data_IF_011386552686
#
_entry.id   IF_011386552686
#
_cell.length_a   1.000
_cell.length_b   1.000
_cell.length_c   1.000
_cell.angle_alpha   90.00
_cell.angle_beta   90.00
_cell.angle_gamma   90.00
#
_symmetry.space_group_name_H-M   'P 1'
#
loop_
_entity.id
_entity.type
_entity.pdbx_description
1 polymer ?
#
# COMPACT_ATOMS: atom_id res chain seq x y z
N UNK A 1 -7.94 -22.69 -3.48
CA UNK A 1 -6.59 -21.69 -2.90
C UNK A 1 -7.39 -20.23 -3.48
N UNK A 2 -7.49 -19.39 -2.49
CA UNK A 2 -8.27 -18.16 -3.15
C UNK A 2 -7.33 -17.27 -3.23
N UNK A 3 -7.14 -16.46 -4.28
CA UNK A 3 -6.34 -15.18 -4.89
C UNK A 3 -5.80 -14.75 -3.24
N UNK A 4 -6.74 -14.06 -2.33
CA UNK A 4 -6.27 -13.45 -0.94
C UNK A 4 -5.22 -14.69 -0.28
N UNK A 5 -5.62 -16.01 -0.25
CA UNK A 5 -4.80 -16.73 0.60
C UNK A 5 -3.29 -16.92 0.22
N UNK A 6 -3.19 -16.90 -1.35
CA UNK A 6 -1.72 -17.37 -1.87
C UNK A 6 -1.23 -16.26 -2.00
N UNK A 7 -2.00 -14.81 -1.89
CA UNK A 7 -1.22 -13.16 -2.03
C UNK A 7 -1.20 -12.85 -0.78
N UNK A 8 -1.55 -13.41 0.34
CA UNK A 8 -1.83 -12.65 1.36
C UNK A 8 -0.87 -12.21 2.34
N UNK A 9 0.10 -11.99 1.87
CA UNK A 9 1.98 -11.22 2.54
C UNK A 9 1.99 -10.35 1.97
N UNK A 10 1.54 -10.25 0.17
CA UNK A 10 1.55 -8.70 -0.56
C UNK A 10 0.42 -7.97 -0.16
N UNK A 11 -0.86 -8.61 0.03
CA UNK A 11 -1.74 -7.96 0.21
C UNK A 11 -1.97 -6.89 1.54
N UNK A 12 -0.95 -8.23 2.41
CA UNK A 12 -0.84 -7.06 4.10
C UNK A 12 0.21 -6.15 3.80
N UNK A 13 1.25 -6.67 3.38
CA UNK A 13 2.02 -5.52 2.75
C UNK A 13 1.30 -4.11 1.90
N UNK A 14 1.05 -4.12 0.97
CA UNK A 14 -0.16 -3.36 0.77
C UNK A 14 -0.89 -2.36 1.38
N UNK A 15 -1.86 -3.23 2.24
CA UNK A 15 -2.62 -2.54 3.00
C UNK A 15 -2.11 -1.71 4.17
N UNK A 16 -0.69 -2.52 5.14
CA UNK A 16 -0.10 -1.42 5.84
C UNK A 16 0.89 -0.19 5.57
N UNK A 17 1.65 -0.80 4.51
CA UNK A 17 2.31 0.63 3.91
C UNK A 17 1.13 1.72 3.36
N UNK A 18 -0.22 1.41 2.72
CA UNK A 18 -1.05 2.53 2.37
C UNK A 18 -1.51 3.21 3.59
N UNK A 19 -1.94 2.64 4.64
CA UNK A 19 -2.51 2.93 5.67
C UNK A 19 -1.17 3.82 6.62
N UNK A 20 -0.17 3.66 6.88
CA UNK A 20 0.69 4.68 7.26
C UNK A 20 1.05 5.42 6.31
N UNK A 21 1.14 5.21 5.13
CA UNK A 21 1.44 6.71 3.98
C UNK A 21 -0.06 7.50 4.39
N UNK A 22 -1.22 7.07 4.29
CA UNK A 22 -2.42 7.76 4.28
C UNK A 22 -2.32 8.61 5.91
N UNK A 23 -1.78 7.99 6.96
CA UNK A 23 -1.95 8.34 8.51
C UNK A 23 -0.88 9.79 8.62
N UNK A 24 0.14 9.38 7.73
CA UNK A 24 1.49 10.89 8.09
C UNK A 24 0.90 11.72 7.22
N UNK A 25 -0.04 11.46 5.82
CA UNK A 25 -0.20 12.83 5.02
C UNK A 25 -1.46 13.44 5.42
N UNK A 26 -1.94 12.45 6.31
CA UNK A 26 -3.40 13.61 7.24
C UNK A 26 -2.46 14.08 8.52
N UNK A 27 -1.38 13.51 9.05
CA UNK A 27 -0.49 14.35 10.25
C UNK A 27 -0.10 15.34 9.61
N UNK A 28 0.43 15.16 8.41
CA UNK A 28 1.18 16.32 7.47
C UNK A 28 0.11 17.65 7.13
N UNK A 29 -0.98 17.12 6.64
CA UNK A 29 -2.15 17.95 6.33
C UNK A 29 -2.60 18.86 7.63
N UNK A 30 -2.06 17.98 9.16
CA UNK A 30 -2.46 18.73 10.20
C UNK A 30 -1.77 19.80 10.48
N UNK A 31 -0.55 19.38 10.31
CA UNK A 31 0.69 20.78 10.65
C UNK A 31 0.46 21.99 9.44
N UNK A 32 0.26 21.83 8.80
CA UNK A 32 0.09 22.73 7.61
C UNK A 32 -1.46 23.52 7.77
N UNK A 33 -2.35 22.99 8.37
CA UNK A 33 -3.64 24.28 8.43
C UNK A 33 -4.39 23.38 7.61
N UNK A 34 -3.82 22.48 7.16
CA UNK A 34 -5.21 22.09 6.01
C UNK A 34 -6.32 21.04 6.61
N UNK A 35 -7.62 21.25 5.87
CA UNK A 35 -8.71 20.62 6.35
C UNK A 35 -8.71 18.95 6.24
N UNK A 36 -8.55 18.20 7.12
CA UNK A 36 -8.99 16.93 6.30
C UNK A 36 -9.76 16.48 5.33
N UNK A 37 -9.60 15.86 4.47
CA UNK A 37 -10.07 15.62 3.58
C UNK A 37 -10.19 13.90 3.33
N UNK A 38 -11.08 13.13 3.59
CA UNK A 38 -11.96 12.00 3.34
C UNK A 38 -11.34 11.49 1.99
N UNK A 39 -11.37 11.77 0.66
CA UNK A 39 -10.97 11.71 -0.24
C UNK A 39 -9.85 11.15 -0.22
N UNK A 40 -8.97 12.72 0.22
CA UNK A 40 -7.50 12.70 -0.11
C UNK A 40 -6.61 11.76 0.50
N UNK A 41 -7.06 11.25 1.58
CA UNK A 41 -7.10 10.06 2.79
C UNK A 41 -7.15 9.26 1.61
N UNK A 42 -8.44 8.82 0.77
CA UNK A 42 -8.54 7.42 0.57
C UNK A 42 -7.71 7.05 -0.86
N UNK A 43 -7.15 8.44 -1.33
CA UNK A 43 -6.37 8.38 -2.33
C UNK A 43 -4.92 7.85 -2.55
N UNK A 44 -4.88 8.72 -1.02
CA UNK A 44 -3.33 8.15 -0.53
C UNK A 44 -3.31 6.92 -0.21
N UNK A 45 -4.15 5.89 0.49
CA UNK A 45 -4.18 4.58 1.16
C UNK A 45 -4.21 3.75 0.14
N UNK A 46 -4.82 4.23 -1.19
CA UNK A 46 -5.44 3.29 -2.32
C UNK A 46 -4.55 3.00 -3.38
N UNK A 47 -3.23 4.33 -3.47
CA UNK A 47 -2.29 4.22 -4.55
C UNK A 47 -1.55 3.91 -3.97
N UNK A 48 -1.01 4.52 -2.63
CA UNK A 48 -0.06 3.78 -1.87
C UNK A 48 0.11 1.92 -1.68
N UNK A 49 -1.56 1.66 -1.33
CA UNK A 49 -1.12 0.36 -0.97
C UNK A 49 -1.46 -0.72 -2.25
N UNK A 50 -2.32 -0.11 -3.55
CA UNK A 50 -1.30 -0.89 -4.66
C UNK A 50 -0.59 -0.88 -5.03
N UNK A 51 0.33 0.02 -5.14
CA UNK A 51 1.32 0.41 -5.33
C UNK A 51 2.03 -0.94 -5.25
N UNK A 52 2.65 -0.47 -3.48
CA UNK A 52 3.24 -1.26 -3.06
C UNK A 52 3.39 -2.48 -2.59
N UNK A 53 1.79 -2.66 -2.79
CA UNK A 53 1.61 -4.67 -2.66
C UNK A 53 1.59 -5.35 -4.24
N UNK A 54 1.53 -4.23 -5.61
CA UNK A 54 2.39 -5.09 -6.72
C UNK A 54 3.78 -4.79 -6.69
N UNK A 55 4.13 -3.72 -6.39
CA UNK A 55 5.90 -4.10 -6.44
C UNK A 55 6.11 -5.26 -5.66
N UNK A 56 5.56 -5.67 -4.51
CA UNK A 56 6.02 -6.70 -3.77
C UNK A 56 5.98 -8.14 -4.31
N UNK A 57 4.51 -7.94 -5.04
CA UNK A 57 4.17 -9.34 -5.89
C UNK A 57 5.30 -9.37 -7.01
N UNK A 58 5.74 -8.49 -7.91
CA UNK A 58 6.65 -8.57 -8.80
C UNK A 58 7.59 -8.92 -8.12
N UNK A 59 8.61 -7.92 -7.48
CA UNK A 59 9.66 -8.71 -6.80
C UNK A 59 9.44 -9.96 -6.43
N UNK A 60 8.81 -10.87 -6.02
CA UNK A 60 8.67 -11.98 -5.38
C UNK A 60 8.76 -12.88 -6.84
N UNK A 61 7.62 -12.43 -7.56
CA UNK A 61 7.27 -13.67 -9.41
C UNK A 61 9.14 -13.20 -10.09
N UNK A 62 10.23 -12.06 -9.99
CA UNK A 62 11.17 -12.06 -10.31
C UNK A 62 12.27 -13.15 -9.55
N UNK A 63 12.11 -12.96 -8.70
CA UNK A 63 13.01 -13.97 -7.65
C UNK A 63 12.55 -15.25 -7.67
N UNK A 64 11.39 -15.69 -8.01
CA UNK A 64 11.58 -17.08 -7.95
C UNK A 64 11.93 -17.36 -9.36
N UNK A 65 11.75 -16.82 -10.63
CA UNK A 65 12.30 -16.67 -11.84
C UNK A 65 13.59 -16.95 -12.10
N UNK A 66 14.28 -16.25 -11.11
CA UNK A 66 16.11 -15.81 -11.61
C UNK A 66 16.04 -17.30 -10.85
N UNK A 67 15.38 -18.25 -9.25
CA UNK A 67 16.06 -18.94 -8.83
C UNK A 67 15.93 -20.24 -9.21
N UNK A 68 15.56 -20.27 -10.21
CA UNK A 68 15.30 -21.75 -11.42
C UNK A 68 15.95 -21.86 -12.69
#
# INVERSE_FOLDING_TARGET
MNFYTRNRAFVNAGLLSGIVFALIMAGFDYFRDQPFSLLKFALHFVLFGAFNGYMAYRKHKKENTNNK
#
